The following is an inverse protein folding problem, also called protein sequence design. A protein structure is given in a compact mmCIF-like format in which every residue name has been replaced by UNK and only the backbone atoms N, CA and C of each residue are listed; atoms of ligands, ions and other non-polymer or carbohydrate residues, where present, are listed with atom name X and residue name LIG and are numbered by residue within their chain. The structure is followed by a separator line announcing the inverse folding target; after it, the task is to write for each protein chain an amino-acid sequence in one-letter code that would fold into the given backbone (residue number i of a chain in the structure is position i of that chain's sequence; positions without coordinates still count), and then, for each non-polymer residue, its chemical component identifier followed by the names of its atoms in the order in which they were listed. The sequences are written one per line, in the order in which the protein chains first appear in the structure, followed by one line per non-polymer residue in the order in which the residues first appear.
data_IF_395171334738
#
_entry.id   IF_395171334738
#
_cell.length_a   1.000
_cell.length_b   1.000
_cell.length_c   1.000
_cell.angle_alpha   90.00
_cell.angle_beta   90.00
_cell.angle_gamma   90.00
#
_symmetry.space_group_name_H-M   'P 1'
#
loop_
_entity.id
_entity.type
_entity.pdbx_description
1 polymer ?
#
# COMPACT_ATOMS: atom_id res chain seq x y z
N UNK A 1 3.79 13.18 21.60
CA UNK A 1 4.12 13.97 22.54
C UNK A 1 5.13 13.04 23.59
N UNK A 2 6.28 12.96 23.97
CA UNK A 2 7.23 12.37 24.51
C UNK A 2 6.64 11.58 25.84
N UNK A 3 6.52 10.40 26.32
CA UNK A 3 5.89 10.41 27.58
C UNK A 3 6.94 10.59 28.42
N UNK A 4 6.42 11.37 29.56
CA UNK A 4 7.26 11.92 30.50
C UNK A 4 7.64 11.11 31.83
N UNK A 5 6.65 10.23 31.95
CA UNK A 5 6.49 9.03 33.52
C UNK A 5 7.72 7.72 32.92
N UNK A 6 7.77 7.48 33.76
CA UNK A 6 8.69 6.55 33.99
C UNK A 6 9.02 5.59 35.58
N UNK A 7 10.15 4.65 35.33
CA UNK A 7 10.46 4.01 36.65
C UNK A 7 8.92 2.75 36.35
N UNK A 8 8.22 2.75 37.77
CA UNK A 8 7.62 2.07 38.98
C UNK A 8 6.16 2.66 38.43
N UNK A 9 6.11 4.29 38.08
CA UNK A 9 4.48 4.57 38.02
C UNK A 9 4.39 4.31 36.70
N UNK A 10 5.26 4.17 35.73
CA UNK A 10 5.14 3.97 34.11
C UNK A 10 4.57 2.69 34.15
N UNK A 11 5.47 1.37 34.60
CA UNK A 11 5.40 0.05 34.70
C UNK A 11 4.18 -0.06 35.03
N UNK A 12 3.38 0.43 36.35
CA UNK A 12 1.81 0.02 36.69
C UNK A 12 0.69 0.43 35.72
N UNK A 13 0.98 1.49 35.61
CA UNK A 13 -0.05 2.09 34.17
C UNK A 13 0.04 1.46 32.73
N UNK A 14 1.14 0.59 32.67
CA UNK A 14 1.41 0.25 31.16
C UNK A 14 1.03 -1.32 31.33
N UNK A 15 1.12 -1.77 32.53
CA UNK A 15 0.56 -3.19 32.42
C UNK A 15 -0.75 -3.25 32.52
N UNK A 16 -1.92 -2.18 33.69
CA UNK A 16 -3.27 -2.39 33.57
C UNK A 16 -3.66 -2.15 32.40
N UNK A 17 -3.39 -0.83 31.88
CA UNK A 17 -4.06 -0.46 30.15
C UNK A 17 -4.02 -1.89 29.38
N UNK A 18 -2.17 -2.02 29.40
CA UNK A 18 -2.50 -3.29 28.18
C UNK A 18 -3.24 -4.52 28.82
N UNK A 19 -3.08 -4.95 29.91
CA UNK A 19 -4.00 -6.30 30.28
C UNK A 19 -5.55 -5.72 30.50
N UNK A 20 -5.82 -4.87 31.44
CA UNK A 20 -7.27 -4.46 31.87
C UNK A 20 -8.24 -3.66 31.03
N UNK A 21 -7.31 -2.69 30.03
CA UNK A 21 -7.78 -1.69 29.62
C UNK A 21 -8.46 -0.83 30.30
N UNK A 22 -7.67 -0.36 31.92
CA UNK A 22 -8.00 0.17 32.85
C UNK A 22 -7.03 0.98 33.25
N UNK A 23 -7.95 2.24 33.81
CA UNK A 23 -6.56 3.13 34.76
C UNK A 23 -6.69 3.03 35.73
N UNK A 24 -5.76 2.48 36.83
CA UNK A 24 -6.07 1.92 38.58
C UNK A 24 -6.56 3.52 38.85
N UNK A 25 -7.64 3.76 40.00
CA UNK A 25 -7.77 4.67 40.70
C UNK A 25 -6.83 5.07 41.54
N UNK A 26 -6.72 5.51 42.27
CA UNK A 26 -5.61 6.60 43.19
C UNK A 26 -5.15 5.52 44.25
N UNK A 27 -6.01 5.23 44.92
CA UNK A 27 -5.54 4.16 46.18
C UNK A 27 -4.51 2.75 45.41
N UNK A 28 -5.52 2.62 44.54
CA UNK A 28 -4.86 0.65 43.70
C UNK A 28 -3.28 1.25 43.39
N UNK A 29 -2.81 2.35 42.41
CA UNK A 29 -2.44 3.21 41.98
C UNK A 29 -0.95 3.06 42.86
N UNK A 30 -1.26 3.96 43.72
CA UNK A 30 -0.26 3.89 45.19
C UNK A 30 0.19 2.74 45.47
N UNK A 31 -0.90 1.59 46.00
CA UNK A 31 -0.01 0.25 46.80
C UNK A 31 0.50 -0.34 45.41
N UNK A 32 0.06 -0.27 44.33
CA UNK A 32 0.86 -1.41 43.31
C UNK A 32 2.22 -0.37 42.57
N UNK A 33 2.39 1.07 42.80
CA UNK A 33 3.58 1.27 42.95
C UNK A 33 4.49 1.13 44.01
N UNK A 34 3.50 0.90 45.02
CA UNK A 34 4.87 0.61 46.27
C UNK A 34 4.90 -0.78 46.21
N UNK A 35 4.14 -1.90 45.64
CA UNK A 35 4.67 -3.70 45.61
C UNK A 35 5.58 -3.18 44.18
N UNK A 36 5.47 -2.26 43.34
CA UNK A 36 6.67 -2.46 42.42
C UNK A 36 8.24 -1.74 42.68
N UNK A 37 8.19 -1.84 43.78
CA UNK A 37 9.34 -0.58 44.40
C UNK A 37 9.91 0.40 43.47
N UNK A 38 11.28 0.37 43.40
CA UNK A 38 11.97 1.41 42.61
C UNK A 38 13.30 0.90 41.92
N UNK A 39 13.42 -0.58 41.73
CA UNK A 39 14.77 -1.21 41.08
C UNK A 39 14.07 -1.23 40.17
N UNK A 40 14.89 -1.99 39.27
CA UNK A 40 14.25 -2.35 37.85
C UNK A 40 14.15 -3.97 37.87
N UNK A 41 14.10 -4.59 38.95
CA UNK A 41 14.56 -6.01 39.20
C UNK A 41 12.85 -6.26 40.01
N UNK A 42 12.53 -5.29 40.58
CA UNK A 42 11.39 -5.14 41.72
C UNK A 42 10.01 -5.05 40.98
N UNK A 43 10.54 -3.92 40.04
CA UNK A 43 9.77 -3.69 39.05
C UNK A 43 9.61 -4.94 37.86
N UNK A 44 10.28 -5.62 36.99
CA UNK A 44 10.09 -6.58 36.30
C UNK A 44 9.35 -8.11 37.54
N UNK A 45 9.65 -8.02 38.88
CA UNK A 45 9.00 -9.15 39.28
C UNK A 45 7.46 -8.66 40.06
N UNK A 46 7.33 -7.12 40.26
CA UNK A 46 5.82 -6.98 40.14
C UNK A 46 5.02 -7.19 38.50
N UNK A 47 5.77 -7.00 37.50
CA UNK A 47 5.61 -7.49 35.75
C UNK A 47 5.14 -8.93 36.00
N UNK A 48 5.93 -10.09 36.78
CA UNK A 48 5.52 -11.44 36.63
C UNK A 48 4.40 -11.42 37.61
N UNK A 49 4.46 -10.77 38.34
CA UNK A 49 3.33 -11.41 39.59
C UNK A 49 1.87 -10.54 39.22
N UNK A 50 1.73 -9.65 38.36
CA UNK A 50 0.92 -9.13 37.74
C UNK A 50 -0.03 -9.81 36.63
N UNK A 51 1.57 -10.23 35.56
CA UNK A 51 0.81 -11.00 34.57
C UNK A 51 0.10 -12.96 35.09
N UNK A 52 0.93 -13.21 35.77
CA UNK A 52 0.10 -14.37 36.86
C UNK A 52 -1.45 -14.48 36.58
N UNK A 53 -2.22 -13.16 37.02
CA UNK A 53 -3.53 -13.39 37.02
C UNK A 53 -4.11 -13.35 35.59
N UNK A 54 -3.22 -13.30 34.78
CA UNK A 54 -3.93 -14.07 33.25
C UNK A 54 -3.52 -15.42 32.70
N UNK A 55 -2.75 -16.20 34.04
CA UNK A 55 -2.58 -17.27 33.41
C UNK A 55 -3.63 -18.15 32.98
N UNK A 56 -5.30 -18.19 32.99
CA UNK A 56 -6.02 -18.95 32.53
C UNK A 56 -6.42 -19.32 31.16
N UNK A 57 -5.73 -17.63 30.62
CA UNK A 57 -5.83 -17.17 29.30
C UNK A 57 -4.96 -18.61 28.44
N UNK A 58 -5.26 -18.75 27.26
CA UNK A 58 -4.10 -19.48 26.49
C UNK A 58 -3.63 -17.93 25.91
N UNK A 59 -2.31 -18.52 25.13
CA UNK A 59 -1.19 -17.21 24.55
C UNK A 59 -2.02 -16.96 23.43
N UNK A 60 -2.43 -17.37 22.60
CA UNK A 60 -3.19 -16.59 21.33
C UNK A 60 -4.18 -15.80 22.17
N UNK A 61 -5.21 -16.00 23.31
CA UNK A 61 -6.12 -14.97 23.69
C UNK A 61 -6.01 -14.14 24.21
N UNK A 62 -5.18 -14.23 25.57
CA UNK A 62 -3.77 -12.87 25.86
C UNK A 62 -3.34 -12.14 24.98
N UNK A 63 -2.79 -12.43 23.59
CA UNK A 63 -2.09 -11.82 22.83
C UNK A 63 -3.20 -11.09 22.03
N UNK A 64 -3.36 -11.61 21.75
CA UNK A 64 -5.02 -10.69 21.25
C UNK A 64 -6.00 -9.72 21.89
N UNK A 65 -5.80 -10.11 23.48
CA UNK A 65 -6.28 -8.87 24.32
C UNK A 65 -5.18 -8.15 24.47
N UNK A 66 -4.10 -8.17 24.64
CA UNK A 66 -3.15 -7.37 24.84
C UNK A 66 -2.79 -6.41 23.64
N UNK A 67 -3.03 -7.09 22.55
CA UNK A 67 -2.66 -6.25 20.96
C UNK A 67 -4.02 -5.40 20.76
N UNK A 68 -4.93 -5.84 21.03
CA UNK A 68 -6.64 -4.84 21.17
C UNK A 68 -6.42 -4.01 21.54
N UNK A 69 -5.80 -3.65 23.63
CA UNK A 69 -6.06 -3.26 24.64
C UNK A 69 -4.60 -2.29 24.07
N UNK A 70 -3.41 -2.07 23.24
CA UNK A 70 -2.89 -1.52 22.51
C UNK A 70 -3.06 -0.70 21.30
N UNK A 71 -3.72 -0.80 20.80
CA UNK A 71 -3.95 -0.60 19.68
C UNK A 71 -3.28 -1.14 18.12
N UNK A 72 -2.98 -2.29 18.63
CA UNK A 72 -1.35 -2.72 17.10
C UNK A 72 -2.14 -3.81 16.56
N UNK A 73 -3.66 -4.30 16.64
CA UNK A 73 -5.04 -5.20 15.62
C UNK A 73 -5.37 -4.08 14.35
N UNK A 74 -5.14 -4.54 13.82
CA UNK A 74 -5.22 -6.36 13.24
C UNK A 74 -3.98 -6.90 12.58
N UNK A 75 -2.66 -6.37 13.01
CA UNK A 75 -1.41 -7.19 12.61
C UNK A 75 -1.61 -8.59 13.67
N UNK A 76 -2.18 -9.40 12.17
CA UNK A 76 -1.90 -10.90 11.95
C UNK A 76 -0.39 -11.08 12.69
N UNK A 77 0.55 -11.13 11.72
CA UNK A 77 1.84 -11.39 12.19
C UNK A 77 2.46 -11.12 13.33
N UNK A 78 2.39 -9.56 14.13
CA UNK A 78 2.46 -9.75 15.40
C UNK A 78 1.65 -10.24 16.66
N UNK A 79 0.48 -10.51 15.51
CA UNK A 79 -0.53 -11.33 16.79
C UNK A 79 -0.04 -12.84 16.85
N UNK A 80 0.77 -13.79 15.59
CA UNK A 80 1.11 -14.73 15.89
C UNK A 80 2.80 -14.56 16.66
N UNK A 81 3.69 -13.45 16.36
CA UNK A 81 4.91 -13.76 16.78
C UNK A 81 4.66 -13.52 18.73
N UNK A 82 3.33 -12.60 18.86
CA UNK A 82 4.00 -12.25 20.18
C UNK A 82 3.07 -13.49 21.02
N UNK A 83 2.19 -14.64 20.45
CA UNK A 83 1.69 -15.98 20.91
C UNK A 83 2.77 -16.76 21.21
N UNK A 84 3.74 -17.01 20.51
CA UNK A 84 4.94 -17.64 20.21
C UNK A 84 5.64 -17.41 21.37
N UNK A 85 5.92 -16.21 21.03
CA UNK A 85 6.60 -15.23 22.65
C UNK A 85 5.77 -15.78 23.93
N UNK A 86 4.78 -15.70 24.06
CA UNK A 86 4.51 -16.20 25.58
C UNK A 86 4.12 -17.06 25.42
N UNK A 87 4.15 -18.32 24.33
CA UNK A 87 4.63 -19.60 24.91
C UNK A 87 6.05 -20.14 25.38
N UNK A 88 7.16 -19.56 25.15
CA UNK A 88 7.96 -19.30 25.22
C UNK A 88 8.63 -18.70 26.65
N UNK A 89 7.58 -17.75 26.94
CA UNK A 89 7.77 -17.28 28.33
C UNK A 89 6.85 -17.66 29.21
N UNK A 90 6.07 -18.21 29.61
CA UNK A 90 4.49 -18.60 30.30
C UNK A 90 4.91 -18.69 31.68
N UNK A 91 6.11 -17.93 32.77
CA UNK A 91 6.30 -17.48 33.92
C UNK A 91 6.42 -16.16 33.61
N UNK A 92 6.89 -15.72 32.46
CA UNK A 92 7.23 -14.63 32.31
C UNK A 92 5.82 -13.00 31.32
N UNK A 93 5.26 -13.71 30.59
CA UNK A 93 4.43 -13.34 30.42
C UNK A 93 4.02 -11.54 30.45
N UNK A 94 4.07 -11.23 31.41
CA UNK A 94 4.08 -9.71 32.13
C UNK A 94 4.99 -8.75 31.70
N UNK A 95 6.65 -9.36 31.75
CA UNK A 95 7.71 -8.85 31.39
C UNK A 95 7.52 -8.39 29.63
N UNK A 96 6.89 -9.71 29.05
CA UNK A 96 7.32 -9.67 27.80
C UNK A 96 5.91 -8.42 27.65
N UNK A 97 5.33 -7.87 28.20
CA UNK A 97 3.57 -7.14 27.92
C UNK A 97 4.56 -5.49 28.53
N UNK A 98 5.04 -5.68 29.19
CA UNK A 98 5.70 -4.34 29.70
C UNK A 98 6.87 -3.85 28.40
N UNK A 99 7.87 -4.76 28.01
CA UNK A 99 8.52 -4.85 27.41
C UNK A 99 8.34 -4.48 25.78
N UNK A 100 6.92 -5.04 25.67
CA UNK A 100 6.27 -4.26 23.83
C UNK A 100 5.49 -3.49 24.24
N UNK A 101 5.26 -2.76 25.51
CA UNK A 101 4.55 -1.45 25.50
C UNK A 101 5.39 -0.31 25.71
N UNK A 102 6.93 -0.54 26.13
CA UNK A 102 8.34 0.74 26.42
C UNK A 102 8.63 0.20 24.88
N UNK A 103 8.73 -0.45 23.75
CA UNK A 103 9.24 -0.61 22.61
C UNK A 103 8.27 0.72 21.88
N UNK A 104 6.87 0.33 21.90
CA UNK A 104 5.53 0.80 21.42
C UNK A 104 5.80 2.58 21.49
N UNK A 105 6.15 2.52 22.83
CA UNK A 105 6.08 4.22 23.51
C UNK A 105 7.25 4.66 22.57
N UNK A 106 8.33 4.29 21.80
CA UNK A 106 9.72 4.77 21.61
C UNK A 106 9.22 4.54 19.71
N UNK A 107 7.98 4.35 19.22
CA UNK A 107 8.21 4.73 17.97
C UNK A 107 6.86 5.80 17.41
N UNK A 108 6.78 6.82 18.27
CA UNK A 108 5.50 7.59 17.53
C UNK A 108 6.49 8.59 16.21
N UNK A 109 7.35 8.35 16.09
CA UNK A 109 8.22 8.69 15.07
C UNK A 109 9.29 7.64 14.09
N UNK A 110 8.23 6.76 14.12
CA UNK A 110 8.99 5.52 13.41
C UNK A 110 8.92 5.60 11.71
N UNK A 111 10.01 5.52 10.88
CA UNK A 111 9.91 5.71 9.83
C UNK A 111 10.29 4.10 9.15
N UNK A 112 10.09 4.20 7.17
CA UNK A 112 10.72 2.81 6.99
C UNK A 112 9.42 1.43 7.73
N UNK A 113 10.46 0.43 7.68
CA UNK A 113 9.17 -0.72 8.11
C UNK A 113 8.55 -0.45 8.97
N UNK A 114 8.93 0.23 10.37
CA UNK A 114 8.24 0.46 11.67
C UNK A 114 7.24 1.60 11.23
N UNK A 115 7.42 2.46 10.67
CA UNK A 115 6.64 3.72 10.13
C UNK A 115 4.65 2.76 10.23
N UNK A 116 4.37 2.14 10.14
CA UNK A 116 3.38 1.44 10.33
C UNK A 116 2.89 1.26 12.05
N UNK A 117 3.67 1.37 12.79
CA UNK A 117 3.49 1.58 14.28
C UNK A 117 3.33 2.92 15.13
N UNK A 118 3.66 4.04 13.91
CA UNK A 118 3.76 5.29 14.62
C UNK A 118 2.57 6.01 15.25
N UNK A 119 1.63 5.57 14.52
CA UNK A 119 0.41 5.88 15.08
C UNK A 119 -0.34 5.79 16.37
N UNK A 120 -0.05 4.22 16.37
CA UNK A 120 -0.54 3.22 17.31
C UNK A 120 0.58 3.88 18.76
N UNK A 121 1.51 3.86 18.34
CA UNK A 121 2.97 4.59 19.19
C UNK A 121 2.29 6.04 20.15
N UNK A 122 1.53 6.86 19.01
CA UNK A 122 1.09 8.27 19.23
C UNK A 122 -0.05 7.71 20.06
N UNK A 123 -1.00 7.15 20.08
CA UNK A 123 -1.65 7.20 20.50
C UNK A 123 -2.03 6.00 22.26
N UNK A 124 -1.15 4.98 22.04
CA UNK A 124 -0.47 4.77 23.02
C UNK A 124 0.35 5.71 24.54
N UNK A 125 0.97 6.70 24.09
CA UNK A 125 1.86 7.30 24.50
C UNK A 125 1.15 8.44 25.30
N UNK A 126 -0.02 8.88 24.61
CA UNK A 126 -1.04 9.71 25.11
C UNK A 126 -1.88 8.81 26.15
N UNK A 127 -2.40 7.15 25.70
CA UNK A 127 -3.24 6.65 26.97
C UNK A 127 -2.46 6.42 28.08
N UNK A 128 -1.16 6.54 28.00
CA UNK A 128 -0.30 6.05 29.43
C UNK A 128 -0.03 7.32 30.34
N UNK A 129 -0.32 8.30 29.72
CA UNK A 129 -0.30 9.66 30.17
C UNK A 129 -1.41 10.05 30.72
N UNK A 130 -2.56 9.73 30.21
CA UNK A 130 -3.93 10.14 30.78
C UNK A 130 -4.26 9.49 31.61
N UNK A 131 -3.60 8.40 31.79
CA UNK A 131 -3.45 6.81 32.41
C UNK A 131 -3.41 7.39 34.20
N UNK A 132 -1.77 7.74 33.62
CA UNK A 132 -0.83 8.44 34.77
C UNK A 132 -2.05 9.31 35.71
N UNK A 133 -2.38 10.61 34.57
CA UNK A 133 -2.82 11.60 35.23
C UNK A 133 -4.33 11.43 35.99
N UNK A 134 -5.05 10.75 35.44
CA UNK A 134 -6.23 9.96 36.18
C UNK A 134 -5.75 9.13 37.29
N UNK A 135 -4.46 8.11 37.60
CA UNK A 135 -4.39 7.42 38.56
C UNK A 135 -3.80 7.92 39.62
N UNK A 136 -3.05 9.23 39.69
CA UNK A 136 -2.40 10.30 40.11
C UNK A 136 -3.28 10.95 41.19
N UNK A 137 -4.41 11.20 40.75
CA UNK A 137 -5.34 12.42 41.12
C UNK A 137 -6.05 11.51 42.44
N UNK A 138 -6.07 12.16 43.72
CA UNK A 138 -6.76 11.65 45.14
C UNK A 138 -8.28 11.15 45.19
N UNK A 139 -9.00 12.60 44.14
CA UNK A 139 -9.94 12.23 43.96
C UNK A 139 -10.77 10.83 43.33
N UNK A 140 -9.93 9.88 42.48
CA UNK A 140 -10.07 9.05 41.63
C UNK A 140 -10.23 8.15 43.05
N UNK A 141 -11.74 7.91 42.71
CA UNK A 141 -12.16 6.28 43.77
C UNK A 141 -12.78 5.50 43.00
N UNK A 142 -13.11 5.18 41.64
CA UNK A 142 -13.15 4.34 40.96
C UNK A 142 -12.36 3.92 39.58
N UNK A 143 -12.33 2.54 39.24
CA UNK A 143 -11.26 2.56 38.32
C UNK A 143 -11.91 3.40 37.15
N UNK A 144 -10.45 4.23 36.51
CA UNK A 144 -11.30 4.59 35.05
C UNK A 144 -10.91 3.38 34.31
N UNK A 145 -12.13 3.57 33.77
CA UNK A 145 -12.38 2.87 32.42
C UNK A 145 -11.22 3.53 31.52
N UNK A 146 -11.30 2.76 29.91
CA UNK A 146 -10.52 3.71 29.13
C UNK A 146 -11.25 5.10 28.90
N UNK A 147 -10.47 6.26 29.25
CA UNK A 147 -11.13 7.49 28.71
C UNK A 147 -11.24 7.19 27.22
N UNK A 148 -12.23 7.67 27.10
CA UNK A 148 -12.50 7.63 25.62
C UNK A 148 -11.48 8.72 25.36
N UNK A 149 -10.56 7.87 24.93
CA UNK A 149 -9.28 8.78 24.32
C UNK A 149 -9.76 8.47 22.69
N UNK A 150 -10.48 9.41 22.32
CA UNK A 150 -10.12 9.44 20.82
C UNK A 150 -8.90 9.45 20.29
N UNK A 151 -7.88 9.66 20.99
CA UNK A 151 -6.25 8.85 20.75
C UNK A 151 -6.58 7.71 19.79
N UNK A 152 -7.05 6.46 20.18
CA UNK A 152 -7.14 5.34 19.63
C UNK A 152 -7.96 5.02 18.35
N UNK A 153 -9.43 5.30 18.65
CA UNK A 153 -10.43 5.42 17.46
C UNK A 153 -9.95 6.74 16.18
N UNK A 154 -9.46 7.70 16.75
CA UNK A 154 -9.40 8.70 16.15
C UNK A 154 -7.77 8.68 15.29
N UNK A 155 -6.66 7.93 15.97
CA UNK A 155 -5.29 7.39 15.46
C UNK A 155 -6.29 6.23 14.28
N UNK A 156 -7.20 5.23 14.26
CA UNK A 156 -7.31 3.94 13.05
C UNK A 156 -8.35 5.01 12.14
N UNK A 157 -9.20 5.97 12.68
CA UNK A 157 -9.92 6.94 11.56
C UNK A 157 -8.62 7.98 10.98
N UNK A 158 -7.86 8.52 11.43
CA UNK A 158 -6.97 9.23 10.82
C UNK A 158 -6.46 8.07 9.85
N UNK A 159 -5.50 7.19 10.20
CA UNK A 159 -4.64 5.92 9.40
C UNK A 159 -5.82 5.31 8.44
N UNK A 160 -7.21 5.06 8.29
CA UNK A 160 -7.91 5.05 7.39
C UNK A 160 -8.36 6.14 6.29
N UNK A 161 -8.56 7.19 6.45
CA UNK A 161 -8.77 8.54 5.90
C UNK A 161 -6.79 9.15 5.26
N UNK A 162 -5.83 8.80 5.62
CA UNK A 162 -5.10 9.07 5.09
C UNK A 162 -4.44 7.69 3.93
N UNK A 163 -4.57 6.42 4.43
CA UNK A 163 -4.77 5.03 3.41
C UNK A 163 -5.68 5.70 2.17
N UNK A 164 -6.61 6.29 2.60
CA UNK A 164 -7.85 6.38 1.41
C UNK A 164 -7.32 7.09 0.39
N UNK A 165 -7.15 8.37 1.16
CA UNK A 165 -6.16 9.36 0.35
C UNK A 165 -4.92 9.20 -0.66
N UNK A 166 -4.17 7.99 0.04
CA UNK A 166 -2.66 7.19 -1.00
C UNK A 166 -3.96 6.48 -2.13
N UNK A 167 -5.06 6.12 -1.80
CA UNK A 167 -5.79 5.03 -2.75
C UNK A 167 -5.86 5.68 -3.87
N UNK A 168 -6.94 7.12 -3.69
CA UNK A 168 -7.44 8.13 -4.44
C UNK A 168 -5.75 8.60 -5.22
N UNK A 169 -4.79 9.02 -4.86
CA UNK A 169 -3.80 9.44 -5.98
C UNK A 169 -3.10 8.29 -6.77
N UNK A 170 -3.35 6.86 -6.24
CA UNK A 170 -2.91 6.07 -6.85
C UNK A 170 -3.63 5.91 -7.86
N UNK A 171 -4.82 5.64 -7.95
CA UNK A 171 -5.95 5.55 -9.06
C UNK A 171 -6.28 6.57 -9.67
N UNK A 172 -6.17 8.04 -9.73
CA UNK A 172 -5.68 9.30 -10.25
C UNK A 172 -4.45 8.88 -11.25
N UNK A 173 -3.82 8.51 -10.62
CA UNK A 173 -2.73 8.54 -11.59
C UNK A 173 -2.17 7.19 -12.71
N UNK A 174 -3.65 5.96 -12.29
CA UNK A 174 -3.62 5.06 -13.23
C UNK A 174 -4.47 5.45 -14.18
N UNK A 175 -5.25 6.51 -14.00
CA UNK A 175 -6.24 6.84 -14.69
C UNK A 175 -5.85 7.70 -15.71
N UNK A 176 -5.03 8.72 -15.57
CA UNK A 176 -4.03 9.33 -16.33
C UNK A 176 -3.39 8.59 -17.43
N UNK A 177 -2.47 7.40 -16.73
CA UNK A 177 -1.52 6.14 -17.56
C UNK A 177 -1.99 5.55 -18.60
N UNK A 178 -3.53 4.92 -18.13
CA UNK A 178 -4.64 4.45 -18.89
C UNK A 178 -5.09 5.59 -20.69
N UNK A 179 -5.06 6.72 -19.69
CA UNK A 179 -5.53 7.74 -20.50
C UNK A 179 -4.11 7.77 -21.98
N UNK A 180 -3.21 7.62 -21.23
CA UNK A 180 -2.04 7.91 -21.97
C UNK A 180 -1.70 6.71 -23.02
N UNK A 181 -1.86 5.80 -22.62
CA UNK A 181 -1.84 4.22 -23.11
C UNK A 181 -2.80 4.41 -24.32
N UNK A 182 -4.19 4.64 -24.49
CA UNK A 182 -4.78 4.94 -25.53
C UNK A 182 -4.61 6.09 -26.35
N UNK A 183 -3.78 7.11 -26.16
CA UNK A 183 -3.51 8.48 -26.83
C UNK A 183 -2.62 7.38 -27.72
N UNK A 184 -1.52 6.72 -26.69
CA UNK A 184 -0.04 5.96 -27.94
C UNK A 184 -1.02 5.06 -28.55
N UNK A 185 -2.39 4.16 -28.45
CA UNK A 185 -2.76 3.09 -29.42
C UNK A 185 -3.02 4.04 -30.36
N UNK A 186 -3.82 4.79 -30.57
CA UNK A 186 -4.44 5.66 -31.54
C UNK A 186 -2.94 6.35 -32.38
N UNK A 187 -2.11 6.52 -31.52
CA UNK A 187 -0.96 6.96 -32.81
C UNK A 187 -0.53 5.87 -33.27
N UNK A 188 -0.37 4.88 -32.80
CA UNK A 188 0.39 3.66 -33.34
C UNK A 188 -0.54 3.57 -34.62
N UNK A 189 -1.70 3.32 -34.24
CA UNK A 189 -2.82 2.70 -35.15
C UNK A 189 -2.65 4.11 -36.44
N UNK A 190 -2.59 5.03 -36.28
CA UNK A 190 -2.52 6.64 -37.36
C UNK A 190 -0.97 5.84 -38.14
N UNK A 191 -0.14 5.98 -37.57
CA UNK A 191 1.01 5.03 -38.15
C UNK A 191 0.85 4.61 -38.96
N UNK A 192 0.50 3.09 -38.80
CA UNK A 192 -0.03 1.81 -39.21
C UNK A 192 -0.56 2.71 -40.45
N UNK A 193 -1.90 3.22 -40.47
CA UNK A 193 -2.42 3.63 -41.64
C UNK A 193 -1.69 4.22 -42.74
N UNK A 194 -1.42 5.22 -42.39
CA UNK A 194 -0.19 6.02 -43.18
C UNK A 194 0.92 5.02 -43.95
N UNK A 195 1.68 4.19 -43.23
CA UNK A 195 2.85 3.49 -43.94
C UNK A 195 2.00 2.44 -44.60
N UNK A 196 0.89 1.64 -43.95
CA UNK A 196 0.26 0.99 -45.42
C UNK A 196 -0.56 1.75 -46.58
N UNK A 197 -0.60 2.91 -46.52
CA UNK A 197 -1.05 3.80 -47.95
C UNK A 197 0.13 3.91 -48.50
N UNK A 198 1.31 4.68 -47.84
CA UNK A 198 3.03 4.75 -48.27
C UNK A 198 3.13 3.67 -49.78
N UNK A 199 2.96 2.20 -48.65
CA UNK A 199 2.67 0.86 -49.35
C UNK A 199 2.26 0.96 -50.70
N UNK A 200 1.31 0.94 -50.79
CA UNK A 200 0.28 0.95 -52.02
C UNK A 200 0.63 2.09 -52.66
N UNK A 201 0.62 3.06 -52.58
CA UNK A 201 1.31 4.03 -53.89
C UNK A 201 2.59 3.16 -54.44
N UNK A 202 3.61 2.94 -53.34
CA UNK A 202 4.95 2.70 -54.25
C UNK A 202 4.74 1.61 -55.26
N UNK A 203 3.63 0.80 -55.01
CA UNK A 203 3.48 -0.55 -55.52
C UNK A 203 2.33 -0.69 -57.19
N UNK A 204 1.64 0.75 -56.76
CA UNK A 204 1.30 1.44 -57.82
C UNK A 204 2.21 2.14 -58.95
N UNK A 205 2.86 2.67 -58.09
CA UNK A 205 3.96 3.66 -59.31
C UNK A 205 5.17 3.51 -59.94
N UNK A 206 5.15 2.11 -59.90
CA UNK A 206 6.45 1.35 -60.36
C UNK A 206 7.94 2.49 -59.54
N UNK A 207 7.84 1.93 -58.68
CA UNK A 207 9.64 2.53 -57.70
C UNK A 207 10.22 4.23 -57.90
N UNK A 208 9.49 5.21 -58.01
CA UNK A 208 10.06 5.85 -57.52
C UNK A 208 11.39 6.51 -55.97
N UNK A 209 12.34 7.10 -56.48
CA UNK A 209 13.28 7.05 -55.06
C UNK A 209 12.27 7.67 -54.50
N UNK A 210 11.21 8.53 -54.72
CA UNK A 210 10.99 9.89 -53.39
C UNK A 210 10.16 8.71 -52.63
N UNK A 211 9.15 8.13 -53.25
CA UNK A 211 8.18 7.23 -52.92
C UNK A 211 8.77 5.84 -52.31
N UNK A 212 10.03 5.32 -52.35
CA UNK A 212 10.54 4.07 -51.49
C UNK A 212 11.26 5.59 -50.06
N UNK A 213 11.70 7.03 -50.34
CA UNK A 213 12.28 7.81 -49.44
C UNK A 213 11.08 7.75 -47.78
N UNK A 214 9.66 7.93 -48.71
CA UNK A 214 8.54 8.65 -47.85
C UNK A 214 8.43 7.14 -47.36
N UNK A 215 7.84 5.90 -47.86
CA UNK A 215 7.83 4.20 -47.24
C UNK A 215 8.74 4.54 -46.27
N UNK A 216 10.05 4.22 -46.21
CA UNK A 216 11.01 4.33 -45.27
C UNK A 216 10.93 5.28 -44.23
N UNK A 217 10.64 6.17 -44.04
CA UNK A 217 10.01 7.26 -42.97
C UNK A 217 8.64 6.74 -42.36
N UNK A 218 7.87 6.22 -43.39
CA UNK A 218 6.41 6.34 -42.24
C UNK A 218 6.64 4.75 -41.88
N UNK A 219 7.80 3.78 -42.16
CA UNK A 219 8.21 2.40 -41.37
C UNK A 219 8.67 3.32 -39.77
N UNK A 220 9.58 4.06 -39.68
CA UNK A 220 10.47 4.33 -38.54
C UNK A 220 9.69 4.70 -37.79
N UNK A 221 8.70 5.52 -38.38
CA UNK A 221 7.54 6.00 -37.51
C UNK A 221 6.59 5.29 -36.80
N UNK A 222 6.09 4.32 -37.76
CA UNK A 222 5.46 3.31 -37.09
C UNK A 222 6.25 2.33 -35.98
N UNK A 223 7.24 2.16 -36.32
CA UNK A 223 8.54 1.86 -35.15
C UNK A 223 8.61 2.36 -33.62
N UNK A 224 8.61 3.94 -33.79
CA UNK A 224 8.92 4.58 -32.70
C UNK A 224 7.48 4.75 -32.48
N UNK A 225 5.94 4.53 -33.01
CA UNK A 225 4.79 4.53 -32.19
C UNK A 225 4.85 3.14 -31.64
N UNK A 226 4.82 2.34 -32.03
CA UNK A 226 5.05 0.82 -31.30
C UNK A 226 6.14 0.81 -30.45
N UNK A 227 7.10 1.28 -30.31
CA UNK A 227 8.06 1.36 -29.22
C UNK A 227 7.36 2.43 -27.61
N UNK A 228 6.80 3.52 -28.13
CA UNK A 228 5.91 4.56 -27.74
C UNK A 228 4.69 3.84 -26.42
N UNK A 229 4.15 3.21 -27.69
CA UNK A 229 3.06 2.44 -27.09
C UNK A 229 3.22 1.00 -26.08
N UNK A 230 4.26 0.31 -26.52
CA UNK A 230 4.68 -0.85 -25.52
C UNK A 230 5.09 0.00 -24.65
N UNK A 231 5.87 1.11 -24.09
CA UNK A 231 6.36 1.73 -22.37
C UNK A 231 5.43 2.14 -22.43
N UNK A 232 4.40 2.58 -22.65
CA UNK A 232 3.24 3.40 -22.34
C UNK A 232 2.35 2.33 -21.72
N UNK A 233 2.33 1.19 -21.97
CA UNK A 233 1.45 -0.01 -21.70
C UNK A 233 2.59 -0.60 -20.16
N UNK A 234 3.66 -0.93 -20.03
CA UNK A 234 4.27 -1.16 -18.93
C UNK A 234 3.94 0.14 -17.88
N UNK A 235 3.91 0.87 -18.38
CA UNK A 235 4.13 2.13 -17.02
C UNK A 235 1.93 2.01 -16.65
N UNK A 236 1.67 1.73 -17.31
CA UNK A 236 -0.01 1.66 -16.76
C UNK A 236 -0.03 0.24 -15.98
N UNK A 237 1.09 -0.51 -17.07
CA UNK A 237 0.73 -2.20 -15.47
C UNK A 237 1.17 -1.95 -14.26
N UNK A 238 2.39 -1.45 -14.26
CA UNK A 238 2.84 -0.91 -12.88
C UNK A 238 1.61 0.15 -12.10
N UNK A 239 1.45 1.24 -12.47
CA UNK A 239 0.39 1.86 -12.03
C UNK A 239 -1.17 1.01 -11.51
N UNK A 240 -1.39 0.72 -12.04
CA UNK A 240 -2.86 -0.56 -12.04
C UNK A 240 -2.21 -1.06 -10.65
N UNK A 241 -0.73 -1.92 -10.77
CA UNK A 241 -0.83 -2.96 -9.52
C UNK A 241 -0.46 -2.12 -8.17
N UNK A 242 -0.46 -0.74 -8.75
CA UNK A 242 0.32 0.21 -6.68
C UNK A 242 -1.56 0.95 -6.69
N UNK A 243 -1.97 0.93 -7.83
CA UNK A 243 -3.58 1.36 -7.40
C UNK A 243 -4.25 0.10 -6.55
N UNK A 244 -4.31 -0.95 -6.77
CA UNK A 244 -5.39 -1.97 -6.56
C UNK A 244 -4.25 -2.12 -5.23
N UNK A 245 -3.17 -2.39 -4.96
CA UNK A 245 -2.17 -2.36 -3.52
C UNK A 245 -2.84 -1.28 -2.48
N UNK A 246 -2.65 -0.38 -3.17
CA UNK A 246 -2.82 1.38 -2.09
C UNK A 246 -4.51 0.95 -1.54
N UNK A 247 -5.75 0.76 -2.34
CA UNK A 247 -6.87 0.18 -2.51
C UNK A 247 -6.89 -0.77 -1.30
N UNK A 248 -6.52 -2.08 -1.52
CA UNK A 248 -6.60 -2.84 -0.67
C UNK A 248 -6.29 -2.87 0.94
N UNK A 249 -4.75 -1.89 1.01
CA UNK A 249 -4.70 -1.10 1.92
C UNK A 249 -5.64 -0.78 2.85
N UNK A 250 -6.46 0.78 2.10
CA UNK A 250 -7.57 1.60 2.36
C UNK A 250 -8.58 0.93 2.56
N UNK A 251 -8.94 -0.86 2.38
CA UNK A 251 -9.91 -1.44 3.39
C UNK A 251 -9.58 -2.01 4.08
N UNK A 252 -8.29 -2.67 4.56
CA UNK A 252 -7.51 -2.89 5.98
C UNK A 252 -7.93 -2.41 7.03
N UNK A 253 -7.40 -1.03 6.90
CA UNK A 253 -7.61 0.04 7.60
C UNK A 253 -8.86 0.81 8.10
N UNK A 254 -9.85 0.27 7.30
CA UNK A 254 -11.36 0.92 7.14
C UNK A 254 -11.87 0.18 7.87
N UNK A 255 -11.57 -1.01 7.74
CA UNK A 255 -12.00 -2.31 8.86
C UNK A 255 -11.73 -2.51 9.97
N UNK A 256 -10.19 -2.17 10.23
CA UNK A 256 -9.25 -2.04 11.65
C UNK A 256 -10.59 -0.62 12.26
N UNK A 257 -10.49 0.24 11.42
CA UNK A 257 -10.99 1.45 12.41
C UNK A 257 -12.87 1.13 12.79
N UNK A 258 -13.42 0.23 11.81
CA UNK A 258 -15.15 -0.33 12.22
C UNK A 258 -14.77 -1.39 13.24
N UNK A 259 -13.37 -1.97 13.50
CA UNK A 259 -13.57 -3.47 14.69
C UNK A 259 -13.63 -2.06 15.50
N UNK A 260 -12.56 -0.87 15.60
CA UNK A 260 -12.65 -0.41 16.97
C UNK A 260 -13.81 0.48 17.17
N UNK A 261 -14.38 0.82 16.17
CA UNK A 261 -15.46 1.95 16.47
C UNK A 261 -16.80 0.77 16.78
N UNK A 262 -16.93 -0.24 16.85
CA UNK A 262 -17.74 -1.52 17.25
C UNK A 262 -17.31 -1.93 18.78
N UNK A 263 -15.99 -2.00 19.04
CA UNK A 263 -16.17 -2.29 20.38
C UNK A 263 -15.61 -1.15 21.20
N UNK A 264 -15.89 0.04 20.98
CA UNK A 264 -15.88 0.96 21.77
C UNK A 264 -17.15 1.93 22.09
N UNK A 265 -18.21 1.64 21.59
CA UNK A 265 -19.72 1.21 22.19
C UNK A 265 -19.78 2.81 22.97
N UNK A 266 -19.68 3.88 22.49
CA UNK A 266 -20.04 5.08 22.85
C UNK A 266 -20.53 6.23 22.14
N UNK A 267 -21.03 6.08 20.65
CA UNK A 267 -21.56 7.01 19.99
C UNK A 267 -22.07 6.60 18.60
N UNK A 268 -23.11 6.28 17.88
CA UNK A 268 -23.41 6.37 16.55
C UNK A 268 -22.90 6.91 15.25
N UNK A 269 -21.81 8.23 15.67
CA UNK A 269 -21.52 9.35 14.89
C UNK A 269 -19.87 7.99 14.25
N UNK A 270 -19.01 7.57 15.33
CA UNK A 270 -18.06 6.67 14.75
C UNK A 270 -18.00 5.60 14.04
N UNK A 271 -19.31 5.13 14.06
CA UNK A 271 -20.13 3.76 13.32
C UNK A 271 -20.39 4.43 11.39
N UNK A 272 -20.74 5.61 11.95
CA UNK A 272 -21.19 6.13 10.33
C UNK A 272 -20.07 6.53 9.78
N UNK A 273 -18.94 7.19 10.35
CA UNK A 273 -17.71 7.84 10.01
C UNK A 273 -16.24 6.43 9.44
N UNK A 274 -16.77 5.21 9.63
CA UNK A 274 -16.28 3.88 9.67
C UNK A 274 -16.49 3.26 8.58
N UNK A 275 -17.91 3.27 8.63
CA UNK A 275 -18.53 2.70 7.42
C UNK A 275 -18.60 3.72 5.88
N UNK A 276 -18.33 4.89 6.42
CA UNK A 276 -18.19 5.58 5.79
C UNK A 276 -16.72 5.57 4.24
N UNK A 277 -15.76 5.47 5.50
CA UNK A 277 -14.39 5.00 5.04
C UNK A 277 -14.43 4.03 4.66
N UNK A 278 -15.12 2.65 4.78
CA UNK A 278 -15.17 1.29 4.57
C UNK A 278 -15.65 1.29 2.55
N UNK A 279 -16.99 2.15 2.84
CA UNK A 279 -17.12 2.34 1.23
C UNK A 279 -16.52 2.58 0.38
N UNK A 280 -16.07 3.92 0.85
CA UNK A 280 -14.87 5.31 0.01
C UNK A 280 -13.93 4.08 -0.44
N UNK A 281 -13.24 3.25 0.07
CA UNK A 281 -11.56 2.23 -0.24
C UNK A 281 -11.90 1.47 -0.76
N UNK A 282 -13.64 0.95 -0.67
CA UNK A 282 -13.92 -0.56 -1.45
C UNK A 282 -14.46 0.59 -3.28
N UNK A 283 -14.82 1.48 -3.12
CA UNK A 283 -14.81 2.39 -4.29
C UNK A 283 -13.61 2.33 -5.18
N UNK A 284 -12.80 2.33 -4.22
CA UNK A 284 -11.48 2.96 -5.34
C UNK A 284 -11.01 1.63 -5.53
N UNK A 285 -11.17 0.30 -4.80
CA UNK A 285 -10.82 -1.08 -5.31
C UNK A 285 -11.67 -1.46 -6.65
N UNK A 286 -12.79 -1.16 -6.91
CA UNK A 286 -13.91 -0.99 -8.14
C UNK A 286 -13.15 -0.11 -9.27
N UNK A 287 -12.78 1.14 -8.87
CA UNK A 287 -12.18 1.94 -9.96
C UNK A 287 -10.64 1.70 -10.48
N UNK A 288 -9.93 1.07 -9.43
CA UNK A 288 -8.86 0.41 -9.61
C UNK A 288 -8.68 -0.94 -10.76
N UNK A 289 -10.08 -1.73 -10.43
CA UNK A 289 -10.16 -2.84 -11.20
C UNK A 289 -10.90 -2.60 -12.27
N UNK A 290 -11.86 -1.53 -12.41
CA UNK A 290 -12.64 -0.99 -13.78
C UNK A 290 -10.71 -0.37 -14.93
N UNK A 291 -9.98 0.45 -14.61
CA UNK A 291 -8.61 0.61 -15.18
C UNK A 291 -8.05 -0.49 -15.61
N UNK A 292 -7.84 -1.72 -14.64
CA UNK A 292 -7.32 -2.67 -14.90
C UNK A 292 -7.32 -3.15 -16.65
N UNK A 293 -9.04 -3.87 -16.12
CA UNK A 293 -10.19 -3.88 -17.64
C UNK A 293 -9.96 -2.89 -19.12
N UNK A 294 -9.62 -1.93 -18.88
CA UNK A 294 -9.13 -1.06 -19.74
C UNK A 294 -8.04 -1.44 -20.21
N UNK A 295 -6.94 -1.40 -19.84
CA UNK A 295 -5.43 -1.72 -19.88
C UNK A 295 -5.54 -3.36 -20.72
N UNK A 296 -6.30 -3.82 -20.17
CA UNK A 296 -6.51 -4.93 -20.95
C UNK A 296 -6.92 -5.37 -22.13
N UNK A 297 -8.30 -4.90 -22.52
CA UNK A 297 -8.73 -4.20 -23.87
C UNK A 297 -7.85 -4.11 -24.63
N UNK A 298 -7.14 -3.28 -24.44
CA UNK A 298 -6.24 -2.18 -25.38
C UNK A 298 -5.11 -3.18 -25.74
N UNK A 299 -5.00 -4.35 -24.85
CA UNK A 299 -4.29 -5.63 -25.26
C UNK A 299 -4.71 -6.39 -26.21
N UNK A 300 -5.85 -6.59 -26.34
CA UNK A 300 -6.90 -7.45 -27.30
C UNK A 300 -6.91 -7.46 -28.83
N UNK A 301 -6.57 -5.87 -29.08
CA UNK A 301 -6.61 -4.96 -30.01
C UNK A 301 -5.33 -5.18 -30.76
N UNK A 302 -4.29 -5.45 -29.90
CA UNK A 302 -2.60 -5.57 -30.64
C UNK A 302 -2.61 -6.75 -31.41
N UNK A 303 -2.59 -7.89 -31.56
CA UNK A 303 -2.63 -9.16 -32.51
C UNK A 303 -2.58 -9.03 -33.98
N UNK A 304 -4.31 -8.24 -33.87
CA UNK A 304 -4.95 -8.96 -35.27
C UNK A 304 -4.56 -7.67 -36.18
N UNK A 305 -4.15 -6.37 -35.41
CA UNK A 305 -3.47 -5.49 -36.13
C UNK A 305 -2.10 -5.23 -36.88
N UNK A 306 -0.88 -5.96 -36.81
CA UNK A 306 0.36 -6.16 -36.38
C UNK A 306 0.64 -7.05 -37.52
N UNK A 307 -0.68 -7.86 -37.77
CA UNK A 307 0.04 -9.23 -38.68
C UNK A 307 -0.26 -9.03 -39.45
N UNK A 308 -1.23 -8.02 -40.11
CA UNK A 308 -2.10 -7.44 -41.44
C UNK A 308 -0.63 -6.19 -41.83
N UNK A 309 0.45 -6.19 -41.88
CA UNK A 309 1.50 -5.64 -42.13
C UNK A 309 2.43 -5.90 -42.30
N UNK A 310 2.18 -6.77 -43.77
CA UNK A 310 2.90 -8.15 -43.82
C UNK A 310 4.84 -7.74 -44.26
N UNK A 311 5.31 -8.76 -43.86
CA UNK A 311 6.92 -8.78 -43.40
C UNK A 311 6.37 -8.81 -45.78
N UNK A 312 6.98 -8.02 -45.79
CA UNK A 312 7.23 -7.60 -47.42
C UNK A 312 8.81 -7.74 -47.60
N UNK A 313 9.78 -8.86 -47.71
CA UNK A 313 10.96 -9.02 -48.29
C UNK A 313 11.13 -8.07 -49.33
N UNK A 314 12.06 -7.00 -48.62
CA UNK A 314 12.51 -5.60 -49.51
C UNK A 314 12.58 -6.13 -50.80
N UNK A 315 11.95 -5.80 -52.02
CA UNK A 315 12.14 -5.94 -53.48
C UNK A 315 13.10 -5.40 -53.64
N UNK A 316 13.71 -6.55 -54.24
CA UNK A 316 15.26 -6.08 -55.09
C UNK A 316 14.79 -4.61 -55.85
N UNK A 317 15.98 -3.71 -55.50
CA UNK A 317 15.62 -2.34 -56.19
C UNK A 317 15.62 -2.54 -57.61
N UNK A 318 14.54 -2.31 -58.31
CA UNK A 318 14.35 -2.36 -59.79
C UNK A 318 15.58 -1.60 -60.59
N UNK A 319 16.51 -1.00 -60.34
CA UNK A 319 18.12 -0.39 -61.38
C UNK A 319 18.41 -1.80 -61.47
N UNK A 320 18.25 -3.35 -60.98
CA UNK A 320 19.25 -4.55 -61.61
C UNK A 320 18.45 -5.12 -63.10
N UNK A 321 17.48 -4.71 -63.85
CA UNK A 321 16.99 -4.60 -64.64
C UNK A 321 16.88 -4.20 -66.40
N UNK A 322 17.95 -3.23 -65.74
CA UNK A 322 17.96 -2.24 -67.44
C UNK A 322 19.77 -2.44 -67.56
N UNK A 323 20.18 -3.38 -67.85
CA UNK A 323 21.33 -3.33 -68.46
C UNK A 323 22.07 -4.35 -68.71
N UNK A 324 21.23 -5.34 -69.71
CA UNK A 324 22.32 -6.04 -70.60
C UNK A 324 20.90 -6.46 -72.22
N UNK A 325 21.25 -4.91 -72.53
CA UNK A 325 21.05 -4.68 -74.36
C UNK A 325 22.65 -4.96 -74.25
N UNK A 326 23.00 -6.20 -74.53
CA UNK A 326 24.51 -5.90 -75.75
C UNK A 326 24.26 -5.32 -77.35
N UNK A 327 24.43 -3.86 -77.46
CA UNK A 327 24.22 -4.14 -78.62
C UNK A 327 25.77 -3.90 -79.13
N UNK A 328 25.92 -5.51 -79.69
CA UNK A 328 26.67 -5.52 -81.08
C UNK A 328 26.45 -4.79 -82.61
N UNK A 329 26.95 -3.77 -82.40
CA UNK A 329 27.24 -2.87 -83.34
C UNK A 329 27.97 -3.65 -84.58
N UNK A 330 27.85 -3.28 -85.97
CA UNK A 330 28.36 -4.06 -86.91
C UNK A 330 29.75 -3.14 -87.19
N UNK A 331 30.69 -3.87 -87.26
CA UNK A 331 32.40 -3.53 -88.43
C UNK A 331 31.94 -3.12 -89.13
N UNK A 332 32.12 -1.88 -89.75
CA UNK A 332 32.37 -1.48 -90.90
C UNK A 332 33.87 -0.48 -91.38
N UNK A 333 34.32 -1.07 -91.85
CA UNK A 333 35.59 -0.83 -92.59
C UNK A 333 37.10 -0.92 -91.94
N UNK A 334 37.99 -1.84 -92.78
CA UNK A 334 38.88 -1.34 -93.51
C UNK A 334 39.71 -2.76 -93.89
N UNK A 335 39.84 -2.77 -95.01
CA UNK A 335 40.95 -3.47 -96.24
C UNK A 335 40.43 -4.78 -96.83
#
# INVERSE_FOLDING_TARGET
MPITIAGAQAAVVQLNRAFNDISPYNLVFVNQVNDAGSSAESVWAFAVKFGSSFRTLSDAALAHKVLTNMGLLPNTELALGLTDYFAANQSARGIVVLQLSQILLDLEFATGSMALYATAALAWNKEIQDAYDYSTNPTSVFPGTPIDTPGLSDAAGLAAVEALQVARNATDSASETAASLSAAATQRDIAKIKADATDAVDLAGTGSTEAATAATLDDLALAKAIEAFAAARVSANVQVAEAKLAADTAILKANAFVTFATSTLTTLADDTVAATLLSSATAQLVKANAIATTVQLLLGTDSAALQAHGVYPAQPTAIALMGIADFSVPDLLSI
#
